data_IF_955518639078
#
_entry.id   IF_955518639078
#
_cell.length_a   1.000
_cell.length_b   1.000
_cell.length_c   1.000
_cell.angle_alpha   90.00
_cell.angle_beta   90.00
_cell.angle_gamma   90.00
#
_symmetry.space_group_name_H-M   'P 1'
#
loop_
_entity.id
_entity.type
_entity.pdbx_description
1 polymer ?
#
# COMPACT_ATOMS: atom_id res chain seq x y z
N UNK A 1 41.21 6.29 -2.32
CA UNK A 1 40.86 5.22 -1.67
C UNK A 1 39.19 5.53 -2.12
N UNK A 2 38.59 3.90 -2.75
CA UNK A 2 37.31 3.81 -2.70
C UNK A 2 36.84 3.68 -1.57
N UNK A 3 35.45 4.72 -0.86
CA UNK A 3 34.99 4.83 0.12
C UNK A 3 34.63 3.54 0.33
N UNK A 4 34.80 2.65 1.28
CA UNK A 4 34.02 1.79 1.46
C UNK A 4 32.86 2.09 1.66
N UNK A 5 31.72 0.87 0.92
CA UNK A 5 30.14 1.28 0.76
C UNK A 5 29.92 1.40 2.18
N UNK A 6 29.31 2.09 2.72
CA UNK A 6 28.63 2.00 4.01
C UNK A 6 27.61 1.52 3.57
N UNK A 7 27.35 0.62 4.64
CA UNK A 7 25.67 -0.02 4.33
C UNK A 7 24.96 0.74 4.00
N UNK A 8 24.32 0.79 2.63
CA UNK A 8 23.31 1.99 2.59
C UNK A 8 22.14 1.35 4.42
N UNK A 9 21.44 2.82 3.86
CA UNK A 9 20.65 2.31 4.49
C UNK A 9 19.68 1.13 4.25
N UNK A 10 19.08 0.46 5.14
CA UNK A 10 17.89 -0.32 4.19
C UNK A 10 16.48 0.43 3.41
N UNK A 11 16.66 -0.15 2.18
CA UNK A 11 15.45 0.76 1.40
C UNK A 11 14.40 -0.16 1.88
N UNK A 12 13.25 1.25 2.14
CA UNK A 12 12.16 0.50 2.49
C UNK A 12 11.72 0.06 1.46
N UNK A 13 10.49 -1.29 1.30
CA UNK A 13 10.28 -1.50 -0.10
C UNK A 13 8.49 -1.62 0.54
N UNK A 14 7.90 -0.75 -0.76
CA UNK A 14 6.01 -1.10 0.07
C UNK A 14 5.64 -2.06 -1.59
N UNK A 15 5.06 -2.58 -0.98
CA UNK A 15 3.90 -3.40 -1.79
C UNK A 15 2.73 -3.31 -1.33
N UNK A 16 1.91 -2.97 -2.28
CA UNK A 16 0.53 -2.84 -2.61
C UNK A 16 -0.42 -4.49 -3.15
N UNK A 17 -1.33 -4.77 -2.50
CA UNK A 17 -2.78 -5.86 -2.59
C UNK A 17 -3.41 -5.32 -3.01
N UNK A 18 -4.14 -6.30 -3.57
CA UNK A 18 -5.39 -6.63 -3.78
C UNK A 18 -6.09 -7.71 -2.86
N UNK A 19 -6.75 -7.41 -1.59
CA UNK A 19 -7.21 -8.09 -0.54
C UNK A 19 -8.52 -9.03 -1.12
N UNK A 20 -9.41 -7.94 -0.99
CA UNK A 20 -10.81 -8.75 -1.78
C UNK A 20 -11.42 -7.70 -3.02
N UNK A 21 -12.23 -8.12 -4.03
CA UNK A 21 -13.03 -7.16 -4.79
C UNK A 21 -14.25 -7.69 -4.91
N UNK A 22 -15.16 -6.73 -5.20
CA UNK A 22 -16.67 -6.99 -4.59
C UNK A 22 -17.15 -6.65 -5.73
N UNK A 23 -18.05 -7.00 -6.36
CA UNK A 23 -18.35 -7.43 -8.01
C UNK A 23 -20.51 -7.69 -8.22
N UNK A 24 -20.27 -7.61 -9.25
CA UNK A 24 -21.93 -7.33 -9.33
C UNK A 24 -21.60 -9.11 -10.41
N UNK A 25 -22.98 -9.85 -9.76
CA UNK A 25 -22.76 -10.78 -10.40
C UNK A 25 -23.11 -11.09 -12.02
N UNK A 26 -24.16 -9.87 -12.20
CA UNK A 26 -24.58 -9.84 -13.58
C UNK A 26 -23.46 -9.76 -14.43
N UNK A 27 -22.75 -8.99 -14.65
CA UNK A 27 -21.60 -8.43 -15.58
C UNK A 27 -20.21 -8.84 -14.97
N UNK A 28 -20.12 -8.64 -13.96
CA UNK A 28 -18.64 -8.87 -13.18
C UNK A 28 -18.16 -7.17 -12.95
N UNK A 29 -19.00 -6.57 -12.89
CA UNK A 29 -18.49 -4.84 -12.54
C UNK A 29 -18.01 -5.03 -11.41
N UNK A 30 -16.66 -4.58 -11.14
CA UNK A 30 -16.15 -4.46 -9.97
C UNK A 30 -16.28 -2.96 -9.16
N UNK A 31 -17.11 -2.82 -8.23
CA UNK A 31 -17.38 -1.24 -7.78
C UNK A 31 -16.97 -1.11 -6.72
N UNK A 32 -15.91 -1.90 -5.99
CA UNK A 32 -15.41 -2.02 -4.55
C UNK A 32 -14.06 -2.88 -4.97
N UNK A 33 -13.08 -1.95 -4.29
CA UNK A 33 -11.26 -2.48 -4.12
C UNK A 33 -11.54 -2.60 -2.73
N UNK A 34 -11.03 -4.01 -1.98
CA UNK A 34 -10.15 -3.86 -0.34
C UNK A 34 -8.84 -4.06 -0.52
N UNK A 35 -7.54 -3.13 -0.46
CA UNK A 35 -6.26 -2.94 -1.43
C UNK A 35 -5.93 -3.00 0.39
N UNK A 36 -4.47 -3.49 0.35
CA UNK A 36 -3.45 -3.65 1.25
C UNK A 36 -2.54 -2.69 1.01
N UNK A 37 -1.23 -1.95 1.76
CA UNK A 37 -0.03 -1.42 1.30
C UNK A 37 0.69 -1.94 2.47
N UNK A 38 1.87 -2.53 2.48
CA UNK A 38 2.77 -2.94 3.31
C UNK A 38 3.94 -1.99 3.00
N UNK A 39 4.63 -2.12 4.21
CA UNK A 39 5.97 -1.51 4.07
C UNK A 39 6.92 -1.84 5.02
N UNK A 40 8.45 -2.35 4.54
CA UNK A 40 9.41 -3.12 5.00
C UNK A 40 10.64 -2.85 4.63
N UNK A 41 11.12 -2.39 5.82
CA UNK A 41 13.07 -1.85 5.99
C UNK A 41 14.34 -2.89 6.26
N UNK A 42 13.44 -4.25 6.19
CA UNK A 42 14.02 -5.60 6.36
C UNK A 42 14.41 -5.16 7.86
N UNK A 43 14.13 -4.51 8.50
CA UNK A 43 13.90 -5.04 10.36
C UNK A 43 12.29 -4.93 10.64
N UNK A 44 11.66 -3.69 10.31
CA UNK A 44 10.62 -3.38 10.82
C UNK A 44 9.23 -3.50 9.86
N UNK A 45 8.09 -3.47 9.81
CA UNK A 45 7.13 -3.62 9.19
C UNK A 45 5.17 -2.61 9.45
N UNK A 46 5.11 -2.28 8.74
CA UNK A 46 4.21 -1.63 9.06
C UNK A 46 3.02 -1.65 7.60
N UNK A 47 1.52 -1.45 7.89
CA UNK A 47 0.84 -1.80 6.99
C UNK A 47 -0.52 -0.99 7.21
N UNK A 48 -1.06 -0.69 5.94
CA UNK A 48 -2.26 0.09 6.15
C UNK A 48 -3.39 -0.62 5.17
N UNK A 49 -4.58 -0.48 5.19
CA UNK A 49 -5.65 -1.16 4.76
C UNK A 49 -6.91 -0.08 4.42
N UNK A 50 -7.37 -0.43 3.19
CA UNK A 50 -8.55 0.34 2.64
C UNK A 50 -9.23 0.27 2.16
N UNK A 51 -10.64 0.74 1.62
CA UNK A 51 -11.49 0.29 0.45
C UNK A 51 -11.99 1.36 -0.23
N UNK A 52 -12.26 1.27 -1.33
CA UNK A 52 -12.02 2.23 -2.85
C UNK A 52 -13.33 2.48 -3.59
N UNK A 53 -14.29 3.06 -3.95
CA UNK A 53 -15.27 2.09 -4.79
C UNK A 53 -15.24 2.86 -6.00
N UNK A 54 -15.55 2.33 -7.01
CA UNK A 54 -15.04 2.53 -8.74
C UNK A 54 -16.60 3.22 -8.76
N UNK A 55 -16.50 4.03 -10.18
CA UNK A 55 -17.72 3.66 -10.95
C UNK A 55 -17.91 3.62 -12.43
N UNK A 56 -19.04 2.63 -12.86
CA UNK A 56 -19.40 2.20 -13.75
C UNK A 56 -18.24 2.77 -14.94
N UNK A 57 -17.29 2.09 -15.64
CA UNK A 57 -17.07 2.24 -17.20
C UNK A 57 -17.58 2.01 -18.22
N UNK A 58 -17.42 3.16 -19.30
CA UNK A 58 -17.92 2.84 -20.42
C UNK A 58 -17.86 1.29 -21.20
N UNK A 59 -16.60 1.01 -21.20
CA UNK A 59 -16.32 -0.25 -22.03
C UNK A 59 -15.26 -1.06 -20.90
N UNK A 60 -16.68 -1.96 -19.67
CA UNK A 60 -16.26 -3.00 -19.12
C UNK A 60 -15.56 -3.93 -19.65
N UNK A 61 -14.28 -4.45 -18.55
CA UNK A 61 -13.05 -5.57 -18.82
C UNK A 61 -13.66 -6.68 -18.37
N UNK A 62 -14.21 -7.94 -18.90
CA UNK A 62 -14.49 -8.94 -18.19
C UNK A 62 -13.63 -9.33 -16.61
N UNK A 63 -14.30 -9.84 -15.68
CA UNK A 63 -13.61 -10.01 -14.76
C UNK A 63 -12.54 -10.74 -14.68
N UNK A 64 -12.79 -11.83 -15.39
CA UNK A 64 -11.70 -12.86 -15.59
C UNK A 64 -10.15 -12.37 -16.14
N UNK A 65 -9.99 -11.28 -16.91
CA UNK A 65 -9.25 -10.54 -17.54
C UNK A 65 -8.66 -9.51 -16.96
N UNK A 66 -8.61 -9.40 -15.52
CA UNK A 66 -8.43 -8.19 -14.56
C UNK A 66 -7.22 -9.01 -13.99
N UNK A 67 -6.01 -8.21 -13.85
CA UNK A 67 -4.56 -8.23 -13.19
C UNK A 67 -4.72 -7.82 -11.80
N UNK A 68 -3.83 -8.63 -10.92
CA UNK A 68 -4.22 -7.43 -9.73
C UNK A 68 -3.28 -6.03 -9.70
N UNK A 69 -2.35 -6.07 -11.03
CA UNK A 69 -0.94 -4.96 -11.06
C UNK A 69 -2.63 -3.67 -11.95
N UNK A 70 -3.17 -4.58 -12.90
CA UNK A 70 -3.87 -3.29 -13.69
C UNK A 70 -5.23 -2.62 -12.47
N UNK A 71 -5.80 -3.32 -11.53
CA UNK A 71 -6.39 -3.33 -10.21
C UNK A 71 -5.67 -1.99 -9.81
N UNK A 72 -4.56 -2.16 -8.58
CA UNK A 72 -3.76 -1.91 -7.75
C UNK A 72 -3.60 -0.34 -8.62
N UNK A 73 -3.39 -0.09 -9.86
CA UNK A 73 -3.14 0.85 -10.69
C UNK A 73 -4.68 1.91 -10.46
N UNK A 74 -5.99 1.13 -10.54
CA UNK A 74 -7.14 1.48 -10.49
C UNK A 74 -7.50 2.48 -9.29
N UNK A 75 -7.06 1.80 -8.19
CA UNK A 75 -7.23 2.05 -6.37
C UNK A 75 -5.98 3.34 -6.31
N UNK A 76 -4.97 3.14 -6.98
CA UNK A 76 -3.86 4.03 -6.82
C UNK A 76 -4.66 5.82 -7.35
N UNK A 77 -5.13 5.28 -8.49
CA UNK A 77 -5.92 7.15 -9.37
C UNK A 77 -7.01 7.13 -8.29
N UNK A 78 -8.21 6.20 -7.75
CA UNK A 78 -9.10 6.77 -7.15
C UNK A 78 -9.05 7.21 -5.91
N UNK A 79 -7.99 6.70 -5.30
CA UNK A 79 -7.62 7.61 -3.72
C UNK A 79 -7.06 8.82 -4.28
N UNK A 80 -6.35 8.90 -5.44
CA UNK A 80 -6.02 10.72 -5.18
C UNK A 80 -4.39 10.47 -6.11
N UNK A 81 -3.79 9.42 -7.15
CA UNK A 81 -3.06 9.51 -7.64
C UNK A 81 -1.73 9.69 -7.14
N UNK A 82 -0.23 9.94 -7.43
CA UNK A 82 0.91 9.80 -7.34
C UNK A 82 0.63 10.80 -5.89
N UNK A 83 0.37 11.86 -5.40
CA UNK A 83 0.07 12.81 -4.42
C UNK A 83 -0.43 11.80 -2.89
N UNK A 84 -1.66 10.72 -3.68
CA UNK A 84 -2.06 10.29 -1.79
C UNK A 84 -1.58 8.83 -1.96
N UNK A 85 -0.62 8.21 -2.59
CA UNK A 85 -0.09 7.12 -2.79
C UNK A 85 1.28 7.63 -2.28
N UNK A 86 2.02 8.62 -2.17
CA UNK A 86 3.28 9.39 -1.59
C UNK A 86 2.87 9.48 -0.22
N UNK A 87 1.55 10.40 -0.10
CA UNK A 87 1.39 10.35 1.50
C UNK A 87 0.60 8.92 2.32
N UNK A 88 0.30 7.85 1.72
CA UNK A 88 0.09 6.61 2.63
C UNK A 88 1.60 5.74 2.72
N UNK A 89 2.56 6.28 1.92
CA UNK A 89 3.65 5.60 2.03
C UNK A 89 4.59 6.18 3.02
N UNK A 90 4.76 7.54 2.70
CA UNK A 90 5.58 8.37 4.24
C UNK A 90 4.72 8.21 4.92
N UNK A 91 3.20 8.53 5.44
CA UNK A 91 2.84 7.73 6.17
C UNK A 91 3.46 6.18 7.42
N UNK A 92 3.63 5.56 6.32
CA UNK A 92 4.13 4.16 6.68
C UNK A 92 5.36 4.31 6.70
N UNK A 93 6.43 5.15 6.33
CA UNK A 93 7.69 5.50 6.09
C UNK A 93 8.03 5.94 7.78
N UNK A 94 7.08 6.74 8.15
CA UNK A 94 6.87 7.05 9.77
C UNK A 94 6.93 6.32 10.82
N UNK A 95 5.88 5.36 10.26
CA UNK A 95 5.71 4.35 11.40
C UNK A 95 7.09 3.30 11.44
N UNK A 96 7.85 3.31 10.60
CA UNK A 96 8.84 2.03 10.42
C UNK A 96 9.96 3.14 11.47
N UNK A 97 10.28 4.62 11.33
CA UNK A 97 11.03 5.37 12.02
C UNK A 97 10.86 5.79 13.66
N UNK A 98 9.90 5.28 13.85
CA UNK A 98 8.94 5.18 15.13
C UNK A 98 9.70 3.98 15.97
N UNK A 99 9.20 2.87 14.80
CA UNK A 99 9.95 1.48 15.96
C UNK A 99 11.50 1.49 15.61
N UNK A 100 11.84 2.52 14.61
CA UNK A 100 13.94 2.47 15.08
C UNK A 100 14.36 3.46 16.37
N UNK A 101 13.37 4.28 16.55
CA UNK A 101 13.36 5.64 17.15
C UNK A 101 11.89 6.08 17.91
N UNK A 102 11.98 4.54 19.14
CA UNK A 102 10.89 4.92 19.71
C UNK A 102 10.81 6.68 20.39
N UNK A 103 9.78 7.58 20.25
CA UNK A 103 9.63 8.65 21.21
C UNK A 103 9.26 8.57 22.35
N UNK A 104 8.38 6.95 22.39
CA UNK A 104 7.23 6.56 23.84
C UNK A 104 7.67 5.06 23.64
N UNK A 105 7.65 5.13 24.97
CA UNK A 105 8.30 3.29 25.55
C UNK A 105 7.33 3.54 26.23
N UNK A 106 6.37 1.97 27.03
CA UNK A 106 5.49 1.55 27.79
C UNK A 106 6.56 0.34 28.16
N UNK A 107 6.10 0.55 29.72
CA UNK A 107 6.38 -0.06 31.15
C UNK A 107 6.26 0.28 32.10
N UNK A 108 7.32 -0.11 33.02
CA UNK A 108 7.04 0.85 34.69
C UNK A 108 8.67 0.07 35.01
N UNK A 109 9.07 1.18 36.09
CA UNK A 109 10.94 1.12 36.63
C UNK A 109 10.91 0.52 37.25
N UNK A 110 10.04 -0.46 38.08
CA UNK A 110 10.22 -1.44 38.60
C UNK A 110 10.12 -3.04 38.08
#
# INVERSE_FOLDING_TARGET
MAKAAAPEAPTTVFTWHIANLERETADGFVFTAHYTVDANDGTYSAGAYGSIGFERPENLIPFADLSEDLVISWVQQAIGGEEKVNEIQAALQAQLDEQHHPSKIAGVPW
#
